data_IF_721984336612
#
_entry.id   IF_721984336612
#
_cell.length_a   1.000
_cell.length_b   1.000
_cell.length_c   1.000
_cell.angle_alpha   90.00
_cell.angle_beta   90.00
_cell.angle_gamma   90.00
#
_symmetry.space_group_name_H-M   'P 1'
#
loop_
_entity.id
_entity.type
_entity.pdbx_description
1 polymer ?
#
# COMPACT_ATOMS: atom_id res chain seq x y z
N UNK A 1 -17.93 -3.77 18.71
CA UNK A 1 -17.21 -5.16 17.66
C UNK A 1 -17.61 -4.79 16.82
N UNK A 2 -16.74 -4.26 15.66
CA UNK A 2 -16.74 -4.08 14.45
C UNK A 2 -16.53 -5.70 13.52
N UNK A 3 -17.17 -6.42 13.28
CA UNK A 3 -16.78 -7.39 12.60
C UNK A 3 -16.31 -7.03 10.84
N UNK A 4 -14.60 -7.42 11.10
CA UNK A 4 -14.01 -7.07 9.44
C UNK A 4 -14.18 -7.79 8.90
N UNK A 5 -15.48 -7.72 7.81
CA UNK A 5 -15.88 -8.22 6.84
C UNK A 5 -14.66 -8.64 6.07
N UNK A 6 -14.27 -9.37 5.76
CA UNK A 6 -13.39 -9.98 4.88
C UNK A 6 -14.00 -9.30 3.29
N UNK A 7 -12.43 -8.64 3.24
CA UNK A 7 -12.51 -7.39 1.72
C UNK A 7 -12.53 -8.48 0.91
N UNK A 8 -13.47 -8.96 0.17
CA UNK A 8 -13.04 -9.12 -1.09
C UNK A 8 -12.52 -8.61 -2.07
N UNK A 9 -11.57 -8.86 -3.36
CA UNK A 9 -10.52 -8.64 -4.39
C UNK A 9 -11.72 -7.37 -4.73
N UNK A 10 -12.81 -8.03 -5.43
CA UNK A 10 -14.47 -6.84 -6.08
C UNK A 10 -14.52 -6.22 -4.93
N UNK A 11 -14.97 -6.04 -4.20
CA UNK A 11 -14.79 -5.15 -2.82
C UNK A 11 -13.25 -3.56 -2.69
N UNK A 12 -12.29 -4.10 -3.02
CA UNK A 12 -10.97 -3.38 -3.20
C UNK A 12 -11.09 -3.01 -4.42
N UNK A 13 -11.68 -3.26 -5.22
CA UNK A 13 -11.16 -2.41 -6.68
C UNK A 13 -12.76 -1.26 -7.25
N UNK A 14 -14.42 -1.97 -6.69
CA UNK A 14 -14.65 -1.10 -6.63
C UNK A 14 -14.89 0.15 -5.79
N UNK A 15 -14.00 -0.22 -4.38
CA UNK A 15 -13.74 1.01 -3.69
C UNK A 15 -12.90 1.82 -3.83
N UNK A 16 -11.53 1.19 -4.90
CA UNK A 16 -11.00 2.06 -5.56
C UNK A 16 -11.32 2.96 -6.87
N UNK A 17 -12.27 2.55 -7.61
CA UNK A 17 -12.48 2.98 -8.34
C UNK A 17 -13.47 4.15 -7.88
N UNK A 18 -14.50 3.87 -7.48
CA UNK A 18 -15.01 4.90 -6.37
C UNK A 18 -14.59 6.36 -6.03
N UNK A 19 -13.41 6.15 -5.30
CA UNK A 19 -12.48 6.63 -4.72
C UNK A 19 -11.85 7.62 -5.43
N UNK A 20 -11.61 6.87 -6.80
CA UNK A 20 -10.92 7.48 -8.26
C UNK A 20 -11.76 8.73 -8.74
N UNK A 21 -13.46 7.99 -9.06
CA UNK A 21 -14.82 9.18 -9.31
C UNK A 21 -14.92 10.19 -8.43
N UNK A 22 -14.56 9.93 -7.35
CA UNK A 22 -15.00 10.86 -5.80
C UNK A 22 -13.75 12.50 -6.17
N UNK A 23 -12.07 11.98 -6.64
CA UNK A 23 -11.77 12.48 -6.76
C UNK A 23 -11.55 13.45 -8.15
N UNK A 24 -12.07 13.22 -9.20
CA UNK A 24 -12.70 13.26 -10.20
C UNK A 24 -13.47 14.21 -10.08
N UNK A 25 -14.27 13.88 -9.77
CA UNK A 25 -15.79 15.15 -9.34
C UNK A 25 -15.28 16.10 -8.41
N UNK A 26 -14.43 15.79 -7.61
CA UNK A 26 -13.81 16.66 -6.66
C UNK A 26 -12.80 18.02 -7.24
N UNK A 27 -12.11 17.55 -8.71
CA UNK A 27 -11.43 18.46 -8.88
C UNK A 27 -12.11 19.20 -9.88
N UNK A 28 -13.22 18.88 -10.48
CA UNK A 28 -13.84 19.64 -11.39
C UNK A 28 -14.81 20.85 -10.40
N UNK A 29 -15.10 20.24 -9.14
CA UNK A 29 -16.08 20.94 -8.26
C UNK A 29 -15.15 22.58 -7.63
N UNK A 30 -13.56 21.90 -7.36
CA UNK A 30 -12.88 22.82 -6.99
C UNK A 30 -12.30 23.44 -7.92
N UNK A 31 -11.93 23.39 -9.20
CA UNK A 31 -12.03 24.24 -10.24
C UNK A 31 -12.56 25.34 -10.55
N UNK A 32 -14.36 25.10 -10.70
CA UNK A 32 -15.38 25.94 -11.08
C UNK A 32 -15.23 26.63 -9.48
N UNK A 33 -15.34 26.14 -8.28
CA UNK A 33 -15.19 27.22 -7.24
C UNK A 33 -14.08 28.12 -7.77
N UNK A 34 -12.91 28.13 -7.81
CA UNK A 34 -11.70 28.45 -7.64
C UNK A 34 -12.04 29.90 -9.21
N UNK A 35 -12.62 29.32 -10.07
CA UNK A 35 -13.01 30.45 -10.93
C UNK A 35 -13.70 31.43 -10.52
N UNK A 36 -14.89 30.89 -9.40
CA UNK A 36 -16.10 32.28 -8.80
C UNK A 36 -15.41 32.49 -7.33
N UNK A 37 -14.21 32.70 -6.74
CA UNK A 37 -13.63 32.83 -6.17
C UNK A 37 -12.45 33.39 -6.34
N UNK A 38 -11.74 34.64 -6.06
CA UNK A 38 -10.84 35.65 -6.37
C UNK A 38 -9.40 35.19 -4.86
N UNK A 39 -9.63 34.56 -4.45
CA UNK A 39 -8.75 34.18 -3.47
C UNK A 39 -7.36 33.33 -4.55
N UNK A 40 -6.56 34.10 -4.05
CA UNK A 40 -5.09 33.23 -4.56
C UNK A 40 -4.97 32.27 -4.60
N UNK A 41 -4.44 31.71 -2.66
CA UNK A 41 -4.35 30.80 -2.12
C UNK A 41 -5.00 29.53 -2.62
N UNK A 42 -6.55 29.68 -2.57
CA UNK A 42 -7.27 28.68 -3.59
C UNK A 42 -6.66 28.45 -4.67
N UNK A 43 -6.96 29.32 -5.60
CA UNK A 43 -6.52 29.07 -6.78
C UNK A 43 -5.64 28.47 -6.83
N UNK A 44 -4.54 28.80 -6.90
CA UNK A 44 -3.45 28.07 -6.57
C UNK A 44 -3.04 26.46 -5.86
N UNK A 45 -4.07 26.55 -5.21
CA UNK A 45 -4.08 24.81 -4.48
C UNK A 45 -4.56 24.08 -5.55
N UNK A 46 -5.92 24.31 -6.27
CA UNK A 46 -6.16 23.75 -7.22
C UNK A 46 -5.84 23.73 -8.52
N UNK A 47 -4.44 24.69 -9.09
CA UNK A 47 -3.81 24.52 -9.92
C UNK A 47 -2.52 23.32 -9.50
N UNK A 48 -2.45 23.79 -8.66
CA UNK A 48 -1.60 22.63 -7.82
C UNK A 48 -2.29 20.71 -8.19
N UNK A 49 -3.53 20.82 -7.87
CA UNK A 49 -3.88 19.65 -7.75
C UNK A 49 -4.01 19.28 -9.41
N UNK A 50 -4.50 20.05 -9.84
CA UNK A 50 -4.46 19.99 -11.05
C UNK A 50 -3.13 19.73 -11.96
N UNK A 51 -2.09 19.81 -12.02
CA UNK A 51 -0.73 19.66 -12.26
C UNK A 51 -0.27 18.47 -11.83
N UNK A 52 -0.68 17.84 -10.41
CA UNK A 52 -0.55 16.77 -9.97
C UNK A 52 -1.39 15.47 -10.00
N UNK A 53 -2.62 16.13 -10.68
CA UNK A 53 -3.75 14.67 -10.93
C UNK A 53 -3.16 13.62 -11.40
N UNK A 54 -2.70 13.63 -12.13
CA UNK A 54 -1.96 12.44 -12.91
C UNK A 54 -1.29 11.56 -11.98
N UNK A 55 -0.71 12.09 -11.34
CA UNK A 55 0.31 11.66 -10.22
C UNK A 55 -0.49 10.98 -8.99
N UNK A 56 -1.79 11.91 -8.75
CA UNK A 56 -2.93 10.95 -7.74
C UNK A 56 -3.43 9.89 -8.31
N UNK A 57 -3.90 9.95 -9.32
CA UNK A 57 -5.05 8.79 -10.35
C UNK A 57 -3.88 7.61 -10.14
N UNK A 58 -2.49 7.46 -10.12
CA UNK A 58 -1.67 6.54 -10.63
C UNK A 58 -1.38 6.14 -9.11
N UNK A 59 -1.14 6.75 -7.97
CA UNK A 59 -0.69 6.46 -6.81
C UNK A 59 -1.86 5.22 -6.11
N UNK A 60 -2.89 6.27 -6.71
CA UNK A 60 -4.53 5.59 -6.07
C UNK A 60 -4.85 4.11 -6.87
N UNK A 61 -4.38 4.22 -8.16
CA UNK A 61 -4.47 2.88 -8.88
C UNK A 61 -3.40 1.92 -8.22
N UNK A 62 -2.28 1.99 -7.96
CA UNK A 62 -1.23 1.75 -7.32
C UNK A 62 -1.87 1.04 -5.86
N UNK A 63 -2.30 1.91 -4.70
CA UNK A 63 -2.81 1.46 -3.80
C UNK A 63 -4.03 0.28 -4.20
N UNK A 64 -4.72 0.94 -5.31
CA UNK A 64 -6.24 -0.27 -5.23
C UNK A 64 -5.96 -1.40 -6.04
N UNK A 65 -4.62 -1.67 -6.88
CA UNK A 65 -4.10 -2.94 -7.21
C UNK A 65 -2.98 -3.33 -5.69
N UNK A 66 -3.00 -2.86 -4.91
CA UNK A 66 -2.05 -3.46 -3.39
C UNK A 66 -3.07 -3.84 -2.82
N UNK A 67 -4.43 -3.47 -2.22
CA UNK A 67 -5.29 -3.74 -1.70
C UNK A 67 -6.13 -4.87 -2.53
N UNK A 68 -5.86 -5.10 -3.66
CA UNK A 68 -6.60 -6.54 -4.43
C UNK A 68 -5.90 -7.59 -4.23
N UNK A 69 -4.21 -6.76 -4.46
CA UNK A 69 -3.28 -8.01 -3.76
C UNK A 69 -3.66 -8.59 -2.38
N UNK A 70 -3.57 -7.51 -1.14
CA UNK A 70 -4.26 -8.13 -0.05
C UNK A 70 -5.40 -8.91 0.51
N UNK A 71 -6.06 -8.72 -0.26
CA UNK A 71 -7.37 -10.12 -0.23
C UNK A 71 -7.21 -11.47 -0.47
N UNK A 72 -6.31 -11.26 -0.96
CA UNK A 72 -6.02 -12.99 -1.13
C UNK A 72 -4.90 -13.52 -0.49
N UNK A 73 -5.33 -15.17 -0.09
CA UNK A 73 -4.40 -15.43 0.87
C UNK A 73 -3.03 -15.67 0.17
N UNK A 74 -2.24 -15.90 1.04
CA UNK A 74 -0.77 -16.26 0.94
C UNK A 74 -0.78 -17.32 0.06
N UNK A 75 0.20 -17.60 -1.11
CA UNK A 75 1.41 -16.76 -1.32
C UNK A 75 0.99 -15.02 -1.85
N UNK A 76 -0.07 -15.47 -3.00
CA UNK A 76 -0.77 -14.29 -3.60
C UNK A 76 -1.15 -13.07 -3.25
N UNK A 77 -0.80 -12.46 -1.51
CA UNK A 77 -0.85 -11.42 -1.20
C UNK A 77 0.71 -10.74 -1.00
N UNK A 78 2.08 -11.42 -1.34
CA UNK A 78 2.84 -10.77 -1.59
C UNK A 78 3.17 -9.77 -2.41
N UNK A 79 2.59 -9.71 -2.97
CA UNK A 79 2.20 -8.09 -3.99
C UNK A 79 2.11 -6.97 -3.33
N UNK A 80 1.09 -7.14 -2.33
CA UNK A 80 0.54 -6.27 -1.56
C UNK A 80 1.41 -5.11 -1.36
N UNK A 81 2.59 -5.41 -0.46
CA UNK A 81 3.38 -4.48 0.09
C UNK A 81 4.52 -3.55 -0.74
N UNK A 82 4.58 -4.11 -1.67
CA UNK A 82 5.52 -3.50 -2.50
C UNK A 82 5.11 -2.42 -3.51
N UNK A 83 3.53 -2.46 -4.12
CA UNK A 83 2.31 -1.73 -4.36
C UNK A 83 2.27 -0.73 -3.50
N UNK A 84 1.90 -1.08 -2.29
CA UNK A 84 1.64 0.39 -1.30
C UNK A 84 2.88 0.80 -1.26
N UNK A 85 4.12 0.01 -0.90
CA UNK A 85 5.11 1.36 -0.96
C UNK A 85 5.59 2.02 -2.22
N UNK A 86 5.29 1.62 -3.31
CA UNK A 86 5.64 2.52 -3.92
C UNK A 86 4.51 3.78 -4.33
N UNK A 87 3.07 3.24 -3.47
CA UNK A 87 2.13 4.28 -3.71
C UNK A 87 1.98 5.21 -2.94
N UNK A 88 2.64 4.90 -1.86
CA UNK A 88 3.41 5.55 -0.31
C UNK A 88 4.18 6.72 -0.58
N UNK A 89 5.34 6.21 -1.40
CA UNK A 89 6.56 6.89 -2.15
C UNK A 89 5.77 8.35 -2.40
N UNK A 90 4.97 7.64 -3.91
CA UNK A 90 4.26 8.91 -4.81
C UNK A 90 3.05 9.63 -3.84
N UNK A 91 2.39 9.39 -3.07
CA UNK A 91 2.15 10.69 -1.83
C UNK A 91 2.59 10.82 -1.50
N UNK A 92 3.71 10.41 -0.50
CA UNK A 92 4.60 11.54 0.03
C UNK A 92 5.22 12.56 -0.64
N UNK A 93 5.49 12.27 -1.97
CA UNK A 93 5.87 13.29 -2.54
C UNK A 93 4.82 14.10 -3.09
N UNK A 94 3.92 14.20 -3.61
CA UNK A 94 2.57 14.82 -3.44
C UNK A 94 2.68 15.94 -1.91
N UNK A 95 2.47 15.11 -0.85
CA UNK A 95 2.71 15.89 0.47
C UNK A 95 3.54 17.04 0.21
N UNK A 96 4.86 16.76 -0.08
CA UNK A 96 5.89 17.32 -0.07
C UNK A 96 5.57 18.51 -0.92
N UNK A 97 5.21 18.32 -2.27
CA UNK A 97 4.55 19.25 -3.14
C UNK A 97 3.81 20.34 -2.82
N UNK A 98 2.66 20.03 -1.79
CA UNK A 98 1.81 20.78 -1.06
C UNK A 98 2.52 21.52 -0.50
N UNK A 99 3.61 21.27 0.51
CA UNK A 99 3.97 21.79 1.60
C UNK A 99 5.29 23.21 1.08
N UNK A 100 5.70 22.52 -0.44
CA UNK A 100 6.49 23.65 -1.38
C UNK A 100 5.68 24.64 -1.53
N UNK A 101 4.47 24.47 -1.96
CA UNK A 101 3.23 25.53 -2.36
C UNK A 101 3.34 26.55 -1.75
N UNK A 102 3.21 25.67 0.13
CA UNK A 102 2.78 26.87 1.16
C UNK A 102 3.93 27.29 1.49
N UNK A 103 5.46 26.61 1.14
CA UNK A 103 6.58 28.36 1.07
C UNK A 103 6.45 29.18 0.32
N UNK A 104 5.82 28.22 -0.87
CA UNK A 104 6.59 29.62 -2.03
C UNK A 104 4.88 30.39 -1.71
N UNK A 105 4.08 30.26 -1.49
CA UNK A 105 3.30 31.13 -1.24
C UNK A 105 3.55 32.22 -0.04
N UNK A 106 3.76 31.75 1.03
CA UNK A 106 3.64 32.63 2.30
C UNK A 106 5.77 32.97 2.38
N UNK A 107 6.17 32.77 1.23
CA UNK A 107 7.54 32.79 1.72
C UNK A 107 8.44 33.01 2.81
N UNK A 108 7.94 31.36 3.44
CA UNK A 108 8.85 30.93 4.25
C UNK A 108 10.30 30.91 4.30
N UNK A 109 10.78 30.50 3.75
CA UNK A 109 12.11 30.06 3.33
C UNK A 109 12.97 29.26 3.73
N UNK A 110 11.82 27.92 3.87
CA UNK A 110 12.19 26.68 4.00
C UNK A 110 12.31 25.56 3.04
N UNK A 111 12.35 25.94 1.84
CA UNK A 111 12.93 25.16 0.24
C UNK A 111 13.70 24.36 0.36
N UNK A 112 15.11 24.56 0.99
CA UNK A 112 16.21 23.80 1.31
C UNK A 112 16.40 22.64 1.79
N UNK A 113 15.51 23.16 3.54
CA UNK A 113 14.74 22.07 4.50
C UNK A 113 13.99 21.03 3.45
N UNK A 114 13.37 21.40 3.16
CA UNK A 114 11.95 20.54 2.35
C UNK A 114 12.85 19.95 1.32
N UNK A 115 13.88 19.62 1.08
CA UNK A 115 14.57 19.35 -0.13
C UNK A 115 15.41 17.94 0.37
N UNK A 116 16.04 18.44 1.46
CA UNK A 116 17.17 17.65 2.17
C UNK A 116 15.87 16.64 3.02
N UNK A 117 14.62 16.76 3.45
CA UNK A 117 13.86 16.11 3.82
C UNK A 117 13.15 15.14 2.83
N UNK A 118 12.86 15.74 1.59
CA UNK A 118 12.15 14.92 0.71
C UNK A 118 13.66 13.72 0.17
N UNK A 119 14.80 14.00 0.46
CA UNK A 119 16.08 12.95 -0.25
C UNK A 119 16.11 11.99 1.43
N UNK A 120 15.46 11.93 2.31
CA UNK A 120 15.63 11.13 3.26
C UNK A 120 14.13 10.60 3.63
N UNK A 121 12.80 11.20 3.62
CA UNK A 121 11.72 11.13 3.78
C UNK A 121 11.28 9.75 2.86
N UNK A 122 11.38 10.04 1.80
CA UNK A 122 11.10 9.00 0.23
C UNK A 122 11.57 7.70 0.76
N UNK A 123 13.09 7.42 0.88
CA UNK A 123 13.62 6.06 0.83
C UNK A 123 13.01 5.73 2.22
N UNK A 124 12.83 6.08 3.09
CA UNK A 124 12.56 6.00 4.47
C UNK A 124 11.06 5.31 4.38
N UNK A 125 10.02 5.85 3.77
CA UNK A 125 8.80 5.70 3.18
C UNK A 125 8.53 4.24 2.68
N UNK A 126 9.45 4.03 1.67
CA UNK A 126 9.57 2.84 0.70
C UNK A 126 9.79 1.79 1.71
N UNK A 127 11.35 1.90 2.73
CA UNK A 127 11.31 0.72 3.94
C UNK A 127 10.34 0.26 4.61
N UNK A 128 10.05 1.62 4.78
CA UNK A 128 9.19 1.35 6.46
C UNK A 128 7.77 0.57 6.12
N UNK A 129 7.41 1.19 4.65
CA UNK A 129 5.93 0.49 4.22
C UNK A 129 6.44 -1.02 3.86
N UNK A 130 7.56 -1.02 2.63
CA UNK A 130 7.44 -2.30 2.61
C UNK A 130 7.65 -3.68 4.17
N UNK A 131 8.51 -2.91 5.61
CA UNK A 131 8.71 -3.85 6.32
C UNK A 131 7.34 -3.99 7.13
N UNK A 132 6.75 -3.19 7.65
CA UNK A 132 5.38 -3.22 8.09
C UNK A 132 4.61 -4.38 7.24
N UNK A 133 4.42 -4.16 5.52
CA UNK A 133 3.34 -4.45 4.78
C UNK A 133 3.77 -6.19 4.71
N UNK A 134 5.05 -6.46 4.67
CA UNK A 134 5.65 -7.91 4.98
C UNK A 134 5.21 -8.83 6.52
N UNK A 135 5.92 -7.61 6.92
CA UNK A 135 5.23 -8.28 8.72
C UNK A 135 4.10 -8.66 8.83
N UNK A 136 2.52 -7.88 8.39
CA UNK A 136 1.63 -7.64 8.38
C UNK A 136 1.29 -9.52 8.03
N UNK A 137 2.25 -9.80 6.77
CA UNK A 137 1.78 -11.60 6.13
C UNK A 137 1.90 -11.96 6.99
N UNK A 138 3.32 -11.97 7.90
CA UNK A 138 3.71 -13.24 8.62
C UNK A 138 3.18 -13.27 10.08
N UNK A 139 2.59 -12.14 10.45
CA UNK A 139 1.54 -11.94 11.61
C UNK A 139 0.27 -13.18 11.51
N UNK A 140 -0.20 -12.47 10.25
CA UNK A 140 -1.28 -13.08 9.74
C UNK A 140 -1.45 -14.78 9.37
N UNK A 141 -0.17 -15.51 9.18
CA UNK A 141 0.12 -16.49 9.13
C UNK A 141 0.42 -17.49 10.28
N UNK A 142 0.85 -16.45 11.23
CA UNK A 142 1.14 -17.48 12.50
C UNK A 142 -0.05 -17.80 13.32
N UNK A 143 -1.27 -17.24 13.22
CA UNK A 143 -2.60 -17.15 13.33
C UNK A 143 -2.38 -16.65 14.57
N UNK A 144 -3.79 -16.57 15.60
CA UNK A 144 -4.38 -16.08 16.71
C UNK A 144 -3.30 -17.14 17.67
N UNK A 145 -2.23 -16.26 18.37
CA UNK A 145 -1.82 -17.15 19.32
C UNK A 145 -3.03 -17.57 20.22
N UNK A 146 -3.00 -18.73 20.50
CA UNK A 146 -3.49 -19.67 21.53
C UNK A 146 -3.31 -19.36 23.04
N UNK A 147 -3.55 -18.25 23.45
CA UNK A 147 -3.43 -17.71 24.91
C UNK A 147 -3.09 -19.60 25.92
N UNK A 148 -2.15 -20.00 26.35
CA UNK A 148 -1.74 -20.84 26.99
C UNK A 148 -2.75 -21.36 28.53
N UNK A 149 -3.59 -21.22 28.77
CA UNK A 149 -4.11 -21.67 29.88
C UNK A 149 -3.18 -22.89 30.30
N UNK A 150 -2.48 -22.29 31.36
CA UNK A 150 -1.36 -23.24 32.37
C UNK A 150 -2.18 -24.21 33.26
N UNK A 151 -1.70 -25.24 33.91
CA UNK A 151 -1.03 -25.87 33.01
C UNK A 151 -1.39 -27.41 34.08
N UNK A 152 -2.15 -28.55 32.68
CA UNK A 152 -2.18 -29.98 33.33
C UNK A 152 -1.96 -31.25 32.46
N UNK A 153 -1.05 -32.18 32.51
CA UNK A 153 -0.51 -33.14 32.22
C UNK A 153 0.49 -33.32 31.39
N UNK A 154 0.99 -33.95 31.77
CA UNK A 154 2.56 -33.98 30.83
C UNK A 154 2.62 -35.12 29.55
N UNK A 155 3.93 -35.20 29.03
CA UNK A 155 4.51 -36.04 28.49
C UNK A 155 5.34 -35.49 27.44
N UNK A 156 6.83 -36.12 27.77
CA UNK A 156 7.98 -35.63 26.66
C UNK A 156 7.59 -36.12 25.59
N UNK A 157 8.22 -35.10 24.53
CA UNK A 157 8.32 -35.60 23.08
C UNK A 157 9.47 -34.48 22.63
N UNK A 158 10.36 -34.58 21.56
CA UNK A 158 11.40 -34.32 21.45
C UNK A 158 11.98 -33.23 20.77
N UNK A 159 12.65 -31.97 20.69
CA UNK A 159 12.73 -31.17 19.82
C UNK A 159 12.57 -31.16 18.10
N UNK A 160 11.25 -30.35 18.16
CA UNK A 160 10.66 -29.70 17.00
C UNK A 160 12.00 -28.38 16.70
N UNK A 161 13.06 -29.04 15.40
CA UNK A 161 13.84 -27.74 15.02
C UNK A 161 12.93 -27.34 14.26
N UNK A 162 13.20 -25.77 14.89
CA UNK A 162 12.36 -24.55 13.87
C UNK A 162 12.56 -24.87 12.36
N UNK A 163 11.84 -24.84 11.04
CA UNK A 163 12.42 -25.06 9.98
C UNK A 163 13.73 -24.11 9.41
N UNK A 164 14.71 -24.20 9.54
CA UNK A 164 15.77 -23.68 8.48
C UNK A 164 15.10 -22.46 7.55
N UNK A 165 15.61 -21.83 7.54
CA UNK A 165 15.25 -20.60 6.22
C UNK A 165 15.57 -20.98 4.98
N UNK A 166 16.64 -22.17 4.88
CA UNK A 166 16.96 -22.38 3.53
C UNK A 166 16.08 -23.34 3.32
N UNK A 167 15.49 -24.26 4.41
CA UNK A 167 14.55 -25.69 3.99
C UNK A 167 12.69 -24.73 3.46
N UNK A 168 12.41 -23.65 4.34
CA UNK A 168 11.48 -22.51 3.64
C UNK A 168 11.28 -22.18 2.19
N UNK A 169 12.78 -21.72 2.38
CA UNK A 169 13.16 -21.33 0.72
C UNK A 169 12.90 -22.19 -0.26
N UNK A 170 13.15 -23.53 0.30
CA UNK A 170 13.09 -24.34 -1.15
C UNK A 170 11.68 -24.77 -1.62
N UNK A 171 10.89 -25.32 -0.36
CA UNK A 171 9.99 -25.51 -0.15
C UNK A 171 8.46 -24.16 -0.94
N UNK A 172 9.32 -23.20 -0.63
CA UNK A 172 8.21 -21.95 -1.53
C UNK A 172 8.54 -22.22 -2.83
N UNK A 173 10.26 -22.04 -3.38
CA UNK A 173 10.71 -22.34 -4.65
C UNK A 173 9.71 -23.51 -5.72
N UNK A 174 9.78 -24.14 -5.18
CA UNK A 174 9.23 -25.83 -5.31
C UNK A 174 7.22 -25.52 -5.84
N UNK A 175 7.19 -25.00 -4.30
CA UNK A 175 5.20 -24.49 -4.31
C UNK A 175 5.12 -23.37 -5.61
N UNK A 176 5.80 -22.64 -5.89
CA UNK A 176 6.04 -21.75 -6.64
C UNK A 176 6.24 -22.39 -8.70
N UNK A 177 7.20 -22.90 -8.69
CA UNK A 177 7.28 -23.78 -9.94
C UNK A 177 6.10 -24.83 -10.20
N UNK A 178 5.63 -25.27 -9.47
CA UNK A 178 4.24 -26.25 -9.52
C UNK A 178 3.41 -25.44 -9.49
N UNK A 179 3.14 -23.90 -9.05
CA UNK A 179 1.95 -23.53 -9.85
C UNK A 179 2.26 -22.81 -11.09
N UNK A 180 3.15 -22.71 -11.58
CA UNK A 180 3.61 -22.01 -12.85
C UNK A 180 3.49 -23.40 -14.03
N UNK A 181 4.17 -24.46 -13.62
CA UNK A 181 3.68 -25.42 -14.21
C UNK A 181 2.06 -25.80 -14.70
N UNK A 182 1.13 -25.69 -13.38
CA UNK A 182 0.15 -25.96 -13.92
C UNK A 182 -0.66 -24.74 -14.53
N UNK A 183 -0.41 -23.46 -14.89
CA UNK A 183 -1.19 -22.34 -15.21
C UNK A 183 -0.96 -22.83 -16.70
N UNK A 184 1.01 -23.20 -16.81
CA UNK A 184 1.53 -23.55 -18.61
C UNK A 184 0.48 -24.54 -18.90
N UNK A 185 -0.11 -25.63 -18.00
CA UNK A 185 -0.25 -26.80 -18.50
C UNK A 185 -1.93 -26.45 -18.97
N UNK A 186 -2.44 -25.57 -18.22
CA UNK A 186 -3.99 -25.33 -18.60
C UNK A 186 -4.17 -24.71 -19.79
N UNK A 187 -2.90 -23.52 -19.89
CA UNK A 187 -3.14 -22.94 -20.95
C UNK A 187 -2.60 -23.45 -22.75
N UNK A 188 -2.30 -24.88 -22.48
CA UNK A 188 -2.00 -25.29 -23.72
C UNK A 188 -2.55 -26.39 -23.94
N UNK A 189 -3.62 -26.45 -23.47
CA UNK A 189 -4.73 -27.96 -23.37
C UNK A 189 -5.88 -27.23 -23.51
N UNK A 190 -6.23 -25.82 -24.56
CA UNK A 190 -7.09 -25.03 -25.14
C UNK A 190 -6.18 -24.55 -26.71
#
# INVERSE_FOLDING_TARGET
MKTHTPTTPLKALISGIIGILIFLIGIVVLRFLAHHTSWPLFDGFVDLLFAHAALIIFFSILFTIGEIFAAFSFPFNLPFPVFNAVASVLLVSFLISLLVYVNDFYAIGIGHALGVVRLFLLPLTLIIVLVAGYLSIFVKMKGPEVTPSSPSGGSTEPGRSCPSWETIGEEFRQMIADLIRKIRNEINKD
#
